data_IF_223782714626
#
_entry.id   IF_223782714626
#
_cell.length_a   1.000
_cell.length_b   1.000
_cell.length_c   1.000
_cell.angle_alpha   90.00
_cell.angle_beta   90.00
_cell.angle_gamma   90.00
#
_symmetry.space_group_name_H-M   'P 1'
#
loop_
_entity.id
_entity.type
_entity.pdbx_description
1 polymer ?
#
# COMPACT_ATOMS: atom_id res chain seq x y z
N UNK A 1 -59.08 -40.63 -28.83
CA UNK A 1 -58.85 -40.97 -27.54
C UNK A 1 -57.46 -39.81 -27.48
N UNK A 2 -57.85 -39.55 -25.93
CA UNK A 2 -57.15 -38.92 -24.97
C UNK A 2 -55.78 -38.47 -24.40
N UNK A 3 -55.07 -37.97 -24.50
CA UNK A 3 -53.84 -37.85 -23.50
C UNK A 3 -53.21 -36.57 -23.74
N UNK A 4 -52.96 -35.02 -23.67
CA UNK A 4 -52.44 -34.89 -21.98
C UNK A 4 -50.56 -33.92 -22.73
N UNK A 5 -50.90 -33.14 -22.82
CA UNK A 5 -50.38 -31.89 -22.09
C UNK A 5 -49.18 -31.71 -21.63
N UNK A 6 -48.03 -30.79 -21.61
CA UNK A 6 -47.24 -29.53 -22.46
C UNK A 6 -46.12 -29.64 -21.54
N UNK A 7 -45.29 -29.01 -22.40
CA UNK A 7 -43.44 -28.67 -21.73
C UNK A 7 -43.21 -28.56 -20.32
N UNK A 8 -42.04 -28.49 -19.87
CA UNK A 8 -41.00 -27.57 -20.79
C UNK A 8 -39.27 -28.32 -20.98
N UNK A 9 -38.84 -27.32 -22.36
CA UNK A 9 -37.13 -27.59 -22.60
C UNK A 9 -36.61 -26.32 -21.43
N UNK A 10 -36.33 -27.18 -20.21
CA UNK A 10 -35.01 -26.72 -19.76
C UNK A 10 -34.12 -26.03 -20.49
N UNK A 11 -33.48 -25.12 -20.66
CA UNK A 11 -32.16 -24.26 -21.36
C UNK A 11 -31.27 -24.12 -19.77
N UNK A 12 -30.72 -25.64 -20.12
CA UNK A 12 -29.71 -25.70 -18.76
C UNK A 12 -28.52 -25.22 -19.69
N UNK A 13 -28.77 -23.68 -19.70
CA UNK A 13 -27.64 -22.98 -20.56
C UNK A 13 -26.54 -22.60 -19.21
N UNK A 14 -25.49 -23.28 -19.28
CA UNK A 14 -24.37 -23.38 -18.29
C UNK A 14 -23.37 -21.69 -17.92
N UNK A 15 -24.22 -21.50 -16.68
CA UNK A 15 -23.19 -20.55 -16.17
C UNK A 15 -21.32 -20.77 -16.75
N UNK A 16 -20.83 -20.10 -17.34
CA UNK A 16 -19.70 -20.04 -17.55
C UNK A 16 -19.35 -19.09 -16.85
N UNK A 17 -18.80 -19.92 -15.45
CA UNK A 17 -18.26 -19.37 -14.64
C UNK A 17 -16.73 -18.80 -15.22
N UNK A 18 -16.68 -17.31 -15.50
CA UNK A 18 -15.90 -16.77 -15.90
C UNK A 18 -15.10 -16.34 -14.53
N UNK A 19 -14.16 -17.05 -13.83
CA UNK A 19 -13.16 -16.87 -12.91
C UNK A 19 -12.34 -15.88 -13.87
N UNK A 20 -12.69 -14.82 -13.28
CA UNK A 20 -11.28 -14.00 -13.34
C UNK A 20 -10.35 -14.41 -12.48
N UNK A 21 -9.00 -15.36 -13.28
CA UNK A 21 -8.39 -15.18 -12.93
C UNK A 21 -7.30 -14.26 -12.48
N UNK A 22 -7.51 -13.87 -11.20
CA UNK A 22 -7.38 -12.68 -10.95
C UNK A 22 -5.85 -12.51 -11.54
N UNK A 23 -5.08 -11.18 -11.62
CA UNK A 23 -3.90 -11.32 -12.42
C UNK A 23 -3.01 -11.10 -11.41
N UNK A 24 -1.96 -12.65 -11.75
CA UNK A 24 -0.98 -13.45 -11.27
C UNK A 24 -0.43 -12.55 -10.38
N UNK A 25 -0.10 -12.94 -9.07
CA UNK A 25 0.58 -12.33 -8.20
C UNK A 25 0.64 -11.05 -8.09
N UNK A 26 -0.22 -10.43 -7.03
CA UNK A 26 0.33 -9.47 -6.14
C UNK A 26 1.57 -9.63 -5.33
N UNK A 27 2.60 -9.36 -5.65
CA UNK A 27 3.92 -9.55 -4.89
C UNK A 27 3.55 -9.07 -3.75
N UNK A 28 3.71 -9.62 -2.46
CA UNK A 28 3.23 -9.62 -1.57
C UNK A 28 4.08 -8.27 -0.56
N UNK A 29 3.96 -7.03 -0.45
CA UNK A 29 4.43 -6.07 -0.05
C UNK A 29 5.61 -6.50 0.77
N UNK A 30 7.09 -6.21 0.44
CA UNK A 30 8.42 -6.29 1.41
C UNK A 30 7.81 -5.77 2.93
N UNK A 31 8.30 -7.06 3.60
CA UNK A 31 8.02 -5.90 5.03
C UNK A 31 8.62 -5.09 4.92
N UNK A 32 7.54 -4.05 5.95
CA UNK A 32 8.05 -2.45 6.37
C UNK A 32 8.98 -1.95 6.31
N UNK A 33 10.26 -1.29 6.07
CA UNK A 33 11.75 -1.25 5.59
C UNK A 33 11.99 -0.52 7.57
N UNK A 34 11.73 -0.35 8.50
CA UNK A 34 11.30 0.68 9.48
C UNK A 34 10.90 -0.03 10.93
N UNK A 35 11.99 0.34 11.44
CA UNK A 35 11.54 -0.16 13.00
C UNK A 35 10.47 0.76 13.80
N UNK A 36 9.39 0.59 14.32
CA UNK A 36 8.53 1.19 15.03
C UNK A 36 8.98 2.28 16.31
N UNK A 37 8.55 3.04 16.69
CA UNK A 37 9.23 3.63 17.58
C UNK A 37 9.41 5.40 17.07
N UNK A 38 10.32 5.83 17.95
CA UNK A 38 10.88 7.02 17.93
C UNK A 38 11.93 7.36 16.99
N UNK A 39 12.26 8.17 16.14
CA UNK A 39 13.65 8.53 15.36
C UNK A 39 13.69 9.94 15.01
N UNK A 40 14.74 10.19 14.54
CA UNK A 40 14.72 11.44 13.92
C UNK A 40 15.29 11.77 12.94
N UNK A 41 14.71 12.65 11.91
CA UNK A 41 14.82 12.99 10.64
C UNK A 41 15.62 13.86 10.46
N UNK A 42 16.76 13.68 9.59
CA UNK A 42 17.58 14.65 9.16
C UNK A 42 17.78 15.55 8.06
N UNK A 43 17.30 16.48 7.41
CA UNK A 43 17.28 17.03 6.12
C UNK A 43 18.68 16.90 5.51
N UNK A 44 19.10 16.14 4.34
CA UNK A 44 20.72 16.60 4.43
C UNK A 44 21.14 17.74 3.73
N UNK A 45 20.11 18.73 3.08
CA UNK A 45 21.06 19.78 2.49
C UNK A 45 21.00 21.04 3.20
N UNK A 46 20.50 20.83 4.67
CA UNK A 46 20.77 21.56 5.46
C UNK A 46 21.26 21.25 6.73
N UNK A 47 20.90 20.27 7.27
CA UNK A 47 21.07 19.29 8.03
C UNK A 47 20.46 19.63 9.72
N UNK A 48 18.42 20.31 9.31
CA UNK A 48 17.82 20.49 10.04
C UNK A 48 17.00 18.91 10.06
N UNK A 49 17.11 18.75 11.82
CA UNK A 49 16.52 17.56 12.57
C UNK A 49 15.71 17.74 13.07
N UNK A 50 14.64 17.18 12.99
CA UNK A 50 13.43 17.15 14.03
C UNK A 50 13.18 15.61 13.97
N UNK A 51 11.81 15.00 15.30
CA UNK A 51 12.00 13.88 15.43
C UNK A 51 10.42 13.59 15.59
N UNK A 52 10.63 12.22 14.64
CA UNK A 52 9.44 11.51 14.41
C UNK A 52 8.80 10.19 15.29
N UNK A 53 7.62 9.60 15.03
CA UNK A 53 7.27 8.48 15.54
C UNK A 53 6.64 7.45 14.33
N UNK A 54 7.44 6.37 14.23
CA UNK A 54 6.88 5.76 13.04
C UNK A 54 6.04 4.30 13.93
N UNK A 55 4.81 4.31 12.96
CA UNK A 55 4.02 2.95 13.52
C UNK A 55 3.24 2.01 12.68
N UNK A 56 3.00 0.67 12.87
CA UNK A 56 2.53 -0.11 11.86
C UNK A 56 0.89 0.09 12.14
N UNK A 57 0.50 1.19 11.79
CA UNK A 57 -0.81 0.90 12.71
C UNK A 57 -1.96 1.62 11.19
N UNK A 58 -1.53 2.01 10.34
CA UNK A 58 -2.32 2.40 9.05
C UNK A 58 -3.12 0.92 7.92
N UNK A 59 -2.90 -0.17 8.31
CA UNK A 59 -3.12 -1.43 7.49
C UNK A 59 -2.21 -2.47 7.14
N UNK A 60 -2.18 -3.43 6.38
CA UNK A 60 -1.60 -4.03 5.37
C UNK A 60 -0.74 -3.22 4.10
N UNK A 61 0.36 -3.53 4.25
CA UNK A 61 1.20 -2.73 3.22
C UNK A 61 1.31 -1.14 3.54
N UNK A 62 1.64 -0.55 4.71
CA UNK A 62 1.44 0.32 5.26
C UNK A 62 2.30 0.62 6.47
N UNK A 63 3.19 1.80 6.75
CA UNK A 63 3.44 2.43 7.94
C UNK A 63 3.15 3.91 8.07
N UNK A 64 2.99 4.44 9.19
CA UNK A 64 2.66 5.81 9.60
C UNK A 64 4.09 6.90 9.98
N UNK A 65 4.13 8.04 9.56
CA UNK A 65 4.94 8.46 10.14
C UNK A 65 4.33 9.79 10.96
N UNK A 66 4.61 10.33 12.14
CA UNK A 66 3.66 11.31 12.74
C UNK A 66 4.72 12.20 13.18
N UNK A 67 4.74 13.25 12.59
CA UNK A 67 5.68 15.16 13.24
C UNK A 67 4.43 16.32 13.86
N UNK A 68 5.09 15.88 15.01
CA UNK A 68 4.01 17.04 16.21
C UNK A 68 2.37 16.48 16.28
N UNK A 69 2.15 17.24 14.68
CA UNK A 69 0.13 16.70 14.92
C UNK A 69 0.06 16.05 13.13
N UNK A 70 0.99 16.20 12.14
CA UNK A 70 1.19 15.49 10.72
C UNK A 70 1.33 14.02 10.92
N UNK A 71 0.78 13.50 9.79
CA UNK A 71 0.79 12.03 9.70
C UNK A 71 0.81 11.46 8.46
N UNK A 72 1.67 11.13 8.24
CA UNK A 72 2.32 10.58 7.03
C UNK A 72 2.13 8.94 7.08
N UNK A 73 1.18 8.33 5.44
CA UNK A 73 0.91 7.86 5.81
C UNK A 73 1.74 6.76 4.11
N UNK A 74 2.59 5.47 4.55
CA UNK A 74 3.39 5.30 3.38
C UNK A 74 2.74 3.80 3.16
N UNK A 75 2.49 3.56 1.45
CA UNK A 75 1.52 2.43 1.11
C UNK A 75 2.88 2.34 0.65
N UNK A 76 3.15 0.41 0.45
CA UNK A 76 3.62 -0.07 -0.73
C UNK A 76 3.17 0.22 -2.48
N UNK A 77 4.05 0.86 -3.02
CA UNK A 77 3.80 0.94 -4.53
C UNK A 77 4.35 -0.10 -5.67
N UNK A 78 4.70 -1.13 -4.99
CA UNK A 78 5.77 -2.18 -5.68
C UNK A 78 7.22 -1.99 -6.34
N UNK A 79 7.79 -0.94 -5.77
CA UNK A 79 8.96 -0.20 -5.80
C UNK A 79 9.25 0.80 -4.68
N UNK A 80 9.06 1.16 -4.20
CA UNK A 80 8.64 1.93 -2.96
C UNK A 80 7.76 2.31 -2.16
N UNK A 81 7.69 2.50 -0.37
CA UNK A 81 7.33 2.86 0.21
C UNK A 81 6.53 4.36 0.24
N UNK A 82 5.95 5.33 -0.19
CA UNK A 82 5.28 6.58 -1.19
C UNK A 82 3.91 7.19 0.07
N UNK A 83 4.50 8.22 0.91
CA UNK A 83 2.91 8.60 1.03
C UNK A 83 2.77 10.08 0.22
N UNK A 84 1.37 9.38 -0.45
CA UNK A 84 0.51 9.87 -1.72
C UNK A 84 0.60 11.32 -1.81
N UNK A 85 0.31 11.79 -0.09
CA UNK A 85 -0.19 13.08 0.27
C UNK A 85 0.86 13.92 0.32
N UNK A 86 2.12 13.60 0.77
CA UNK A 86 3.11 14.56 0.55
C UNK A 86 3.90 14.67 -0.91
N UNK A 87 4.24 13.39 -1.18
CA UNK A 87 4.98 12.86 -2.02
C UNK A 87 6.73 12.14 -1.69
N UNK A 88 6.41 11.81 -0.33
CA UNK A 88 7.58 11.73 0.35
C UNK A 88 8.22 9.85 0.14
N UNK A 89 9.13 9.66 -0.38
CA UNK A 89 9.11 8.47 -0.47
C UNK A 89 10.29 7.77 0.06
N UNK A 90 10.33 6.40 0.28
CA UNK A 90 11.38 4.95 0.89
C UNK A 90 11.36 4.45 0.23
N UNK A 91 12.72 3.69 0.45
CA UNK A 91 13.33 2.30 -0.25
C UNK A 91 13.20 1.17 0.33
N UNK A 92 14.00 2.13 1.40
CA UNK A 92 15.00 1.09 2.44
C UNK A 92 14.81 1.41 3.85
N UNK A 93 13.93 2.22 4.18
CA UNK A 93 13.35 2.53 5.40
C UNK A 93 14.10 4.17 5.98
N UNK A 94 15.41 4.11 5.51
CA UNK A 94 16.50 5.09 6.40
C UNK A 94 16.32 6.42 4.77
N UNK A 95 16.60 6.07 4.43
CA UNK A 95 16.23 7.15 2.91
C UNK A 95 15.07 8.39 2.61
N UNK A 96 14.93 9.18 2.50
CA UNK A 96 12.93 9.63 2.50
C UNK A 96 13.75 10.81 1.52
N UNK A 97 12.62 10.46 0.43
CA UNK A 97 13.15 11.30 -1.08
C UNK A 97 11.42 12.26 -1.19
N UNK A 98 11.48 13.42 -1.32
CA UNK A 98 10.70 14.05 -1.73
C UNK A 98 10.78 13.99 -3.28
N UNK A 99 9.44 14.80 -3.96
CA UNK A 99 9.12 15.10 -5.24
C UNK A 99 9.78 15.64 -5.87
N UNK A 100 11.00 16.82 -5.41
CA UNK A 100 11.89 17.63 -5.90
C UNK A 100 12.98 17.21 -5.63
N UNK A 101 13.69 15.95 -5.28
CA UNK A 101 14.62 14.84 -5.10
C UNK A 101 15.48 15.43 -3.72
N UNK A 102 14.74 16.06 -2.75
CA UNK A 102 15.50 16.55 -1.56
C UNK A 102 15.22 15.08 -0.77
N UNK A 103 16.52 15.14 -0.12
CA UNK A 103 16.60 13.98 0.73
C UNK A 103 16.69 14.18 2.45
N UNK A 104 15.71 13.17 3.51
CA UNK A 104 16.34 13.72 4.81
C UNK A 104 16.19 12.19 5.30
N UNK A 105 17.26 11.54 6.09
CA UNK A 105 18.21 10.41 6.97
C UNK A 105 17.72 10.02 7.93
N UNK A 106 16.87 8.94 8.38
CA UNK A 106 16.44 8.40 9.42
C UNK A 106 17.78 7.70 10.46
N UNK A 107 17.37 8.38 11.65
CA UNK A 107 18.30 7.32 12.97
C UNK A 107 17.47 6.92 13.95
#
# INVERSE_FOLDING_TARGET
>A
MKMVVPQPLAFALAASSIALASPALADDPPPVPVTPGQHTLTITSNGHAFAVTVALDCGPACFSMTHETTRNEYQWMGDKWLDPSQGLWTADGITFTNRNGRTAIMS
#
